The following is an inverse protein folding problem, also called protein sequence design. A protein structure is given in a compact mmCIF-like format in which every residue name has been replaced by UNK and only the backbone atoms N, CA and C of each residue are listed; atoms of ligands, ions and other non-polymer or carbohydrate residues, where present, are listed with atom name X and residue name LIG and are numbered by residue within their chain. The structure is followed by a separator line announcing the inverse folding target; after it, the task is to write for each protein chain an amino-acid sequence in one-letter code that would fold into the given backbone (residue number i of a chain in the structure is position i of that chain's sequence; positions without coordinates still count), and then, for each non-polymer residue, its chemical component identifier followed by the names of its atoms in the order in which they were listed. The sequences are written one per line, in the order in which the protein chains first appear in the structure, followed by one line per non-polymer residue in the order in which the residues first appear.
data_IF_801431024714
#
_entry.id   IF_801431024714
#
_cell.length_a   1.000
_cell.length_b   1.000
_cell.length_c   1.000
_cell.angle_alpha   90.00
_cell.angle_beta   90.00
_cell.angle_gamma   90.00
#
_symmetry.space_group_name_H-M   'P 1'
#
loop_
_entity.id
_entity.type
_entity.pdbx_description
1 polymer ?
#
# COMPACT_ATOMS: atom_id res chain seq x y z
N UNK A 1 62.57 -16.75 44.99
CA UNK A 1 63.43 -15.92 44.50
C UNK A 1 62.31 -16.00 42.76
N UNK A 2 62.08 -14.67 42.50
CA UNK A 2 61.14 -14.09 41.45
C UNK A 2 59.64 -15.43 41.16
N UNK A 3 58.41 -14.94 41.88
CA UNK A 3 57.92 -13.69 41.18
C UNK A 3 57.39 -13.79 39.84
N UNK A 4 56.24 -13.17 39.84
CA UNK A 4 55.34 -12.73 38.39
C UNK A 4 54.68 -13.83 37.15
N UNK A 5 53.52 -13.96 36.55
CA UNK A 5 52.96 -12.99 36.95
C UNK A 5 51.39 -13.34 35.39
N UNK A 6 50.35 -13.17 35.99
CA UNK A 6 49.20 -13.32 36.09
C UNK A 6 49.10 -12.66 34.47
N UNK A 7 48.63 -13.50 33.03
CA UNK A 7 48.21 -13.38 31.55
C UNK A 7 46.83 -13.38 31.98
N UNK A 8 45.68 -13.06 31.79
CA UNK A 8 44.68 -12.97 31.43
C UNK A 8 44.34 -13.00 29.97
N UNK A 9 44.28 -13.65 29.14
CA UNK A 9 44.10 -13.70 27.96
C UNK A 9 42.78 -12.83 27.65
N UNK A 10 42.85 -11.69 27.44
CA UNK A 10 42.12 -10.59 26.79
C UNK A 10 40.99 -11.45 25.71
N UNK A 11 40.33 -11.97 25.50
CA UNK A 11 39.51 -12.05 24.28
C UNK A 11 38.78 -10.57 23.70
N UNK A 12 39.47 -10.23 22.84
CA UNK A 12 39.65 -9.11 21.47
C UNK A 12 38.20 -9.57 21.04
N UNK A 13 37.25 -9.18 21.83
CA UNK A 13 35.69 -8.59 20.50
C UNK A 13 36.16 -8.28 19.60
N UNK A 14 35.97 -8.44 18.35
CA UNK A 14 36.34 -8.00 17.15
C UNK A 14 35.18 -6.95 17.14
N UNK A 15 35.30 -5.64 17.09
CA UNK A 15 34.47 -4.96 16.87
C UNK A 15 33.03 -5.03 15.92
N UNK A 16 31.59 -4.95 16.71
CA UNK A 16 30.58 -4.81 15.23
C UNK A 16 30.57 -3.75 14.08
N UNK A 17 31.26 -4.22 13.26
CA UNK A 17 31.30 -3.16 11.86
C UNK A 17 29.53 -3.11 11.78
N UNK A 18 29.01 -1.87 12.25
CA UNK A 18 27.78 -1.14 11.27
C UNK A 18 27.34 -1.80 10.32
N UNK A 19 27.24 -2.72 9.75
CA UNK A 19 26.57 -2.85 8.16
C UNK A 19 25.64 -2.25 8.17
N UNK A 20 25.69 -1.13 7.71
CA UNK A 20 24.35 -0.20 7.29
C UNK A 20 23.97 -0.80 6.41
N UNK A 21 22.71 -1.62 6.48
CA UNK A 21 22.25 -2.00 4.86
C UNK A 21 21.91 -1.11 4.21
N UNK A 22 22.46 -0.26 2.98
CA UNK A 22 21.84 0.03 2.36
C UNK A 22 20.28 -0.42 1.68
N UNK A 23 19.32 -0.18 1.70
CA UNK A 23 18.29 -0.93 1.35
C UNK A 23 18.91 -1.15 -0.70
N UNK A 24 18.26 -2.29 -0.89
CA UNK A 24 18.81 -2.94 -2.29
C UNK A 24 18.18 -1.45 -3.13
N UNK A 25 18.34 -1.28 -4.07
CA UNK A 25 18.02 0.04 -4.70
C UNK A 25 16.78 -0.70 -5.88
N UNK A 26 16.76 -2.00 -5.96
CA UNK A 26 15.94 -2.82 -6.82
C UNK A 26 14.42 -2.68 -5.87
N UNK A 27 14.53 -2.68 -4.85
CA UNK A 27 13.29 -2.56 -4.18
C UNK A 27 12.46 -1.15 -4.39
N UNK A 28 13.07 -0.20 -4.42
CA UNK A 28 12.67 0.76 -4.59
C UNK A 28 12.34 1.16 -5.74
N UNK A 29 13.11 0.54 -7.00
CA UNK A 29 12.45 0.88 -8.33
C UNK A 29 11.46 0.01 -8.73
N UNK A 30 11.13 -1.33 -7.87
CA UNK A 30 9.80 -2.28 -8.04
C UNK A 30 8.62 -0.90 -7.82
N UNK A 31 8.75 -0.81 -6.38
CA UNK A 31 7.82 0.44 -5.93
C UNK A 31 7.19 1.38 -6.79
N UNK A 32 8.22 2.15 -7.13
CA UNK A 32 8.05 3.62 -8.04
C UNK A 32 7.51 2.98 -9.67
N UNK A 33 7.63 1.54 -9.98
CA UNK A 33 7.46 1.28 -11.54
C UNK A 33 6.14 0.40 -11.06
N UNK A 34 5.45 0.16 -10.03
CA UNK A 34 4.29 0.08 -9.49
C UNK A 34 2.98 1.39 -9.04
N UNK A 35 3.60 2.47 -8.45
CA UNK A 35 2.93 3.25 -8.81
C UNK A 35 2.63 3.95 -10.04
N UNK A 36 3.34 3.95 -10.90
CA UNK A 36 3.65 4.33 -12.25
C UNK A 36 2.53 3.45 -13.08
N UNK A 37 2.62 2.53 -12.76
CA UNK A 37 1.43 1.58 -12.95
C UNK A 37 -0.33 1.55 -12.70
N UNK A 38 -0.33 2.35 -11.61
CA UNK A 38 -1.13 2.50 -10.74
C UNK A 38 -1.82 3.98 -11.42
N UNK A 39 -0.75 4.51 -11.26
CA UNK A 39 -1.64 6.18 -11.93
C UNK A 39 -1.48 5.97 -13.14
N UNK A 40 -0.96 5.34 -14.33
CA UNK A 40 -1.61 4.67 -15.20
C UNK A 40 -2.86 4.01 -15.72
N UNK A 41 -3.38 3.15 -14.65
CA UNK A 41 -4.30 2.41 -14.44
C UNK A 41 -5.34 3.42 -14.20
N UNK A 42 -5.46 4.86 -13.21
CA UNK A 42 -7.24 5.46 -12.88
C UNK A 42 -6.75 6.17 -13.92
N UNK A 43 -5.78 6.85 -14.88
CA UNK A 43 -5.86 7.47 -15.71
C UNK A 43 -6.57 6.86 -17.11
N UNK A 44 -6.35 5.66 -17.19
CA UNK A 44 -7.67 4.70 -18.16
C UNK A 44 -8.76 4.62 -17.82
N UNK A 45 -8.77 4.11 -16.53
CA UNK A 45 -10.41 3.52 -15.59
C UNK A 45 -10.80 5.03 -15.99
N UNK A 46 -10.44 6.54 -15.85
CA UNK A 46 -11.13 7.61 -15.81
C UNK A 46 -11.90 7.48 -17.39
N UNK A 47 -11.10 7.45 -18.36
CA UNK A 47 -11.16 7.42 -19.93
C UNK A 47 -12.69 5.99 -20.27
N UNK A 48 -12.70 5.43 -19.03
CA UNK A 48 -13.92 3.67 -19.51
C UNK A 48 -15.26 4.96 -18.18
N UNK A 49 -15.44 5.46 -17.77
CA UNK A 49 -15.82 6.74 -16.50
C UNK A 49 -16.56 7.32 -17.24
N UNK A 50 -15.97 8.15 -18.33
CA UNK A 50 -16.77 8.93 -19.27
C UNK A 50 -17.40 8.21 -20.47
N UNK A 51 -17.01 6.99 -20.68
CA UNK A 51 -17.73 6.75 -22.00
C UNK A 51 -19.07 5.82 -20.99
N UNK A 52 -19.43 5.73 -20.05
CA UNK A 52 -20.20 5.21 -19.28
C UNK A 52 -20.21 3.88 -19.57
N UNK A 53 -19.19 3.33 -19.34
CA UNK A 53 -18.95 1.54 -20.06
C UNK A 53 -19.16 1.19 -18.43
N UNK A 54 -20.35 0.29 -18.04
CA UNK A 54 -19.39 -0.22 -15.78
C UNK A 54 -19.36 -1.32 -16.08
N UNK A 55 -19.46 -2.26 -16.91
CA UNK A 55 -18.80 -3.55 -17.44
C UNK A 55 -16.99 -3.39 -17.63
N UNK A 56 -16.85 -2.27 -18.48
CA UNK A 56 -15.04 -2.19 -18.54
C UNK A 56 -14.47 -1.61 -17.50
N UNK A 57 -15.56 -0.67 -16.20
CA UNK A 57 -14.65 -0.08 -15.18
C UNK A 57 -14.43 -1.70 -14.41
N UNK A 58 -15.78 -2.60 -13.96
CA UNK A 58 -15.60 -3.84 -13.39
C UNK A 58 -14.72 -4.60 -13.16
N UNK A 59 -14.24 -4.97 -15.21
CA UNK A 59 -13.15 -5.76 -15.49
C UNK A 59 -12.30 -5.18 -15.10
N UNK A 60 -11.51 -3.84 -15.24
CA UNK A 60 -10.27 -2.96 -15.04
C UNK A 60 -10.68 -3.24 -13.69
N UNK A 61 -11.17 -2.76 -12.79
CA UNK A 61 -10.62 -3.45 -11.20
C UNK A 61 -10.60 -4.36 -10.79
N UNK A 62 -11.25 -5.42 -11.23
CA UNK A 62 -10.80 -6.99 -10.78
C UNK A 62 -9.86 -6.79 -11.35
N UNK A 63 -8.64 -6.50 -12.30
CA UNK A 63 -7.23 -7.23 -12.57
C UNK A 63 -6.88 -5.75 -11.78
N UNK A 64 -7.30 -4.71 -11.20
CA UNK A 64 -6.10 -3.59 -10.85
C UNK A 64 -6.43 -4.32 -9.01
N UNK A 65 -7.05 -4.87 -8.45
CA UNK A 65 -7.20 -6.14 -7.26
C UNK A 65 -6.14 -6.74 -7.17
N UNK A 66 -5.55 -7.52 -8.03
CA UNK A 66 -5.09 -8.77 -8.58
C UNK A 66 -3.80 -8.06 -8.64
N UNK A 67 -3.70 -7.04 -9.76
CA UNK A 67 -2.18 -6.60 -10.22
C UNK A 67 -1.50 -5.68 -8.90
N UNK A 68 -2.18 -4.79 -8.36
CA UNK A 68 -1.84 -4.38 -7.45
C UNK A 68 -1.37 -4.72 -5.52
N UNK A 69 -2.95 -5.40 -5.29
CA UNK A 69 -2.95 -6.23 -4.19
C UNK A 69 -1.96 -7.23 -4.06
N UNK A 70 -2.02 -7.94 -4.92
CA UNK A 70 -1.99 -9.42 -4.97
C UNK A 70 -3.36 -10.19 -4.70
N UNK A 71 -4.15 -9.49 -4.38
CA UNK A 71 -5.63 -10.38 -3.73
C UNK A 71 -7.16 -10.09 -4.80
N UNK A 72 -7.62 -11.04 -5.31
CA UNK A 72 -8.64 -11.13 -5.23
C UNK A 72 -9.79 -10.10 -5.24
N UNK A 73 -10.57 -8.97 -6.46
CA UNK A 73 -11.41 -8.43 -5.90
C UNK A 73 -12.60 -8.47 -4.64
N UNK A 74 -13.16 -9.82 -5.11
CA UNK A 74 -14.40 -10.41 -4.27
C UNK A 74 -14.11 -10.14 -2.63
N UNK A 75 -12.42 -10.93 -2.58
CA UNK A 75 -11.98 -10.80 -1.31
C UNK A 75 -11.92 -9.01 -0.40
N UNK A 76 -11.55 -8.67 -1.22
CA UNK A 76 -10.68 -6.98 -0.62
C UNK A 76 -12.43 -6.45 -0.90
N UNK A 77 -13.49 -6.78 -1.29
CA UNK A 77 -14.77 -6.46 -1.26
C UNK A 77 -15.50 -6.65 -0.01
N UNK A 78 -15.15 -8.36 0.78
CA UNK A 78 -16.17 -8.56 1.70
C UNK A 78 -14.85 -8.38 2.72
N UNK A 79 -14.03 -7.88 3.17
CA UNK A 79 -13.08 -7.27 4.27
C UNK A 79 -13.70 -6.21 4.63
N UNK A 80 -13.64 -5.41 6.44
CA UNK A 80 -13.70 -4.58 6.95
C UNK A 80 -12.29 -4.33 6.74
N UNK A 81 -12.20 -2.82 7.23
CA UNK A 81 -11.10 -1.95 6.98
C UNK A 81 -9.94 -2.16 7.81
N UNK A 82 -10.49 -2.89 9.12
CA UNK A 82 -9.37 -3.78 10.35
C UNK A 82 -9.02 -5.03 10.21
N UNK A 83 -10.11 -5.65 9.22
CA UNK A 83 -9.20 -6.77 8.70
C UNK A 83 -8.33 -6.33 7.43
N UNK A 84 -8.63 -5.48 6.59
CA UNK A 84 -7.82 -5.24 5.75
C UNK A 84 -5.84 -4.78 6.07
N UNK A 85 -6.75 -3.88 7.30
CA UNK A 85 -5.18 -3.09 8.00
C UNK A 85 -4.50 -4.31 8.18
N UNK A 86 -5.01 -5.51 9.16
CA UNK A 86 -4.49 -6.32 9.49
C UNK A 86 -3.66 -7.12 8.52
N UNK A 87 -4.53 -7.41 7.88
CA UNK A 87 -3.77 -8.20 6.33
C UNK A 87 -2.76 -7.62 5.53
N UNK A 88 -3.20 -5.90 5.61
CA UNK A 88 -1.35 -5.72 4.79
C UNK A 88 -0.48 -5.29 6.20
N UNK A 89 -0.33 -5.76 7.22
CA UNK A 89 0.83 -5.61 8.75
C UNK A 89 1.59 -6.83 8.45
N UNK A 90 2.55 -6.29 7.78
CA UNK A 90 3.78 -7.54 8.40
C UNK A 90 4.15 -7.55 9.02
N UNK A 91 4.40 -8.74 9.97
CA UNK A 91 5.30 -8.69 11.44
C UNK A 91 4.93 -7.45 12.05
N UNK A 92 3.50 -6.85 12.03
CA UNK A 92 3.36 -5.79 13.20
C UNK A 92 3.13 -4.58 12.39
N UNK A 93 4.34 -4.26 11.48
CA UNK A 93 4.20 -2.89 10.60
C UNK A 93 3.05 -2.59 9.50
N UNK A 94 2.47 -1.89 9.47
CA UNK A 94 1.68 -1.52 8.20
C UNK A 94 1.99 -1.09 7.03
N UNK A 95 1.89 -1.74 5.83
CA UNK A 95 2.60 -1.71 4.61
C UNK A 95 1.30 -0.12 4.39
N UNK A 96 2.02 0.80 4.39
CA UNK A 96 0.99 1.82 3.95
C UNK A 96 0.74 2.33 2.84
N UNK A 97 1.95 1.92 2.06
CA UNK A 97 1.93 2.10 0.33
C UNK A 97 0.57 0.82 -0.03
N UNK A 98 0.50 0.02 0.35
CA UNK A 98 -0.73 -1.08 0.17
C UNK A 98 -2.04 -1.02 0.26
N UNK A 99 -1.86 -0.51 2.14
CA UNK A 99 -3.12 0.64 2.75
C UNK A 99 -3.84 1.76 1.82
N UNK A 100 -3.15 2.51 1.40
CA UNK A 100 -3.51 3.45 0.35
C UNK A 100 -3.85 3.21 -0.97
N UNK A 101 -3.34 2.22 -1.64
CA UNK A 101 -3.76 2.12 -3.02
C UNK A 101 -4.96 0.91 -2.32
N UNK A 102 -5.09 -0.20 -1.67
CA UNK A 102 -6.26 -0.89 -1.40
C UNK A 102 -7.90 0.41 -1.17
N UNK A 103 -7.73 1.33 -0.23
CA UNK A 103 -8.68 2.42 -0.30
C UNK A 103 -8.77 3.41 -1.26
N UNK A 104 -7.63 3.63 -2.39
CA UNK A 104 -8.25 4.56 -3.55
C UNK A 104 -8.85 3.49 -4.40
N UNK A 105 -8.37 1.92 -4.29
CA UNK A 105 -9.58 0.69 -5.24
C UNK A 105 -10.98 1.07 -4.71
N UNK A 106 -11.11 0.95 -3.49
CA UNK A 106 -12.43 1.01 -2.76
C UNK A 106 -13.23 2.26 -3.21
N UNK A 107 -12.67 3.60 -3.33
CA UNK A 107 -13.07 4.50 -3.84
C UNK A 107 -13.91 4.43 -5.16
N UNK A 108 -12.61 3.93 -6.01
CA UNK A 108 -13.17 3.96 -7.16
C UNK A 108 -14.48 2.67 -7.17
N UNK A 109 -14.38 1.67 -6.08
CA UNK A 109 -15.56 0.73 -6.30
C UNK A 109 -17.16 1.59 -6.09
N UNK A 110 -16.71 2.84 -4.74
CA UNK A 110 -17.86 3.31 -4.52
C UNK A 110 -18.63 3.67 -5.69
N UNK A 111 -17.32 4.23 -6.24
CA UNK A 111 -17.64 4.76 -7.65
C UNK A 111 -18.44 4.39 -9.02
N UNK A 112 -18.17 3.11 -8.65
CA UNK A 112 -18.99 2.07 -9.59
C UNK A 112 -19.93 1.79 -8.90
N UNK A 113 -20.27 1.73 -7.79
CA UNK A 113 -21.67 1.08 -7.05
C UNK A 113 -22.81 2.30 -7.19
N UNK A 114 -21.98 3.80 -7.14
CA UNK A 114 -23.18 4.41 -7.49
C UNK A 114 -23.55 4.66 -8.52
N UNK A 115 -23.01 4.72 -9.68
CA UNK A 115 -23.05 4.55 -11.13
C UNK A 115 -24.10 3.25 -11.44
N UNK A 116 -24.21 2.36 -10.73
CA UNK A 116 -25.21 0.94 -10.75
C UNK A 116 -26.39 1.29 -10.07
N UNK A 117 -26.43 1.89 -9.21
CA UNK A 117 -27.93 2.30 -8.60
C UNK A 117 -27.79 1.82 -6.51
N UNK A 118 -26.64 1.64 -6.81
CA UNK A 118 -26.49 1.06 -5.10
C UNK A 118 -25.55 2.06 -4.09
N UNK A 119 -26.25 2.90 -3.77
CA UNK A 119 -25.74 3.94 -3.09
C UNK A 119 -25.05 3.87 -1.83
N UNK A 120 -25.94 2.70 -1.52
CA UNK A 120 -25.64 2.13 0.26
C UNK A 120 -24.51 1.34 0.62
N UNK A 121 -24.28 0.37 -0.72
CA UNK A 121 -22.75 -0.18 -1.10
C UNK A 121 -21.85 0.73 -1.07
N UNK A 122 -21.88 2.20 -1.84
CA UNK A 122 -21.09 3.18 -1.94
C UNK A 122 -20.55 3.74 -0.76
N UNK A 123 -21.26 4.16 -0.23
CA UNK A 123 -21.37 4.52 1.04
C UNK A 123 -20.26 4.16 1.96
N UNK A 124 -20.73 2.48 2.82
CA UNK A 124 -19.59 1.70 3.15
C UNK A 124 -18.54 1.12 2.65
N UNK A 125 -18.54 1.63 1.08
CA UNK A 125 -17.22 1.22 0.32
C UNK A 125 -16.29 2.63 0.83
N UNK A 126 -16.66 3.52 0.80
CA UNK A 126 -16.06 4.65 0.92
C UNK A 126 -15.70 4.90 2.02
N UNK A 127 -16.61 4.79 3.28
CA UNK A 127 -15.76 4.56 4.49
C UNK A 127 -14.36 3.96 5.15
N UNK A 128 -14.90 2.89 4.42
CA UNK A 128 -13.39 1.81 4.26
C UNK A 128 -12.28 2.14 3.50
N UNK A 129 -12.77 2.84 2.23
CA UNK A 129 -11.80 3.51 1.54
C UNK A 129 -10.68 4.69 2.11
N UNK A 130 -11.73 5.45 3.43
CA UNK A 130 -11.46 6.70 3.93
C UNK A 130 -10.37 6.04 5.21
N UNK A 131 -10.90 4.91 5.70
CA UNK A 131 -10.09 4.23 6.97
C UNK A 131 -8.89 3.86 6.75
N UNK A 132 -8.58 3.23 5.37
CA UNK A 132 -7.47 2.73 4.79
C UNK A 132 -6.55 3.73 4.63
N UNK A 133 -6.96 4.50 3.63
CA UNK A 133 -6.00 5.79 3.22
C UNK A 133 -5.68 6.91 4.67
N UNK A 134 -6.38 7.06 5.55
CA UNK A 134 -6.01 7.76 7.16
C UNK A 134 -5.14 6.79 7.47
N UNK A 135 -5.20 5.54 7.75
CA UNK A 135 -3.96 4.24 8.16
C UNK A 135 -2.90 4.83 7.55
N UNK A 136 -3.06 4.45 6.09
CA UNK A 136 -1.77 4.41 5.51
C UNK A 136 -0.90 5.95 5.42
N UNK A 137 -1.91 7.19 5.82
CA UNK A 137 -1.19 8.17 5.75
C UNK A 137 -0.07 8.50 7.17
N UNK A 138 -0.41 7.74 8.27
CA UNK A 138 0.17 8.40 9.58
C UNK A 138 1.24 6.99 9.29
N UNK A 139 1.46 6.41 8.47
CA UNK A 139 2.40 5.17 8.30
C UNK A 139 4.04 5.87 7.69
N UNK A 140 4.58 5.14 6.89
CA UNK A 140 5.98 5.59 6.23
C UNK A 140 5.51 4.91 4.59
N UNK A 141 4.62 5.96 4.19
CA UNK A 141 4.15 6.06 2.82
C UNK A 141 5.34 6.77 1.68
N UNK A 142 5.21 6.03 0.59
CA UNK A 142 6.19 6.14 -0.67
C UNK A 142 5.96 8.05 -1.22
N UNK A 143 6.75 8.33 -1.61
CA UNK A 143 6.84 9.90 -2.07
C UNK A 143 5.87 10.44 -2.85
N UNK A 144 6.00 9.26 -3.67
CA UNK A 144 5.06 9.42 -4.83
C UNK A 144 3.54 8.95 -5.02
N UNK A 145 3.00 8.31 -3.32
CA UNK A 145 1.88 8.50 -2.91
C UNK A 145 1.64 9.51 -2.34
N UNK A 146 2.93 10.15 -1.68
CA UNK A 146 2.45 10.94 -0.64
C UNK A 146 2.11 12.16 -1.48
N UNK A 147 2.62 12.52 -2.48
CA UNK A 147 2.54 13.80 -3.64
C UNK A 147 0.91 13.79 -4.32
N UNK A 148 1.05 12.42 -5.11
CA UNK A 148 -0.47 11.78 -5.34
C UNK A 148 -1.67 12.00 -4.59
N UNK A 149 -1.50 11.75 -3.33
CA UNK A 149 -3.04 12.41 -2.45
C UNK A 149 -2.86 13.46 -2.00
N UNK A 150 -1.72 14.26 -2.18
CA UNK A 150 -1.79 16.00 -1.99
C UNK A 150 -2.47 17.00 -2.91
N UNK A 151 -1.89 16.71 -4.17
CA UNK A 151 -2.53 16.76 -5.59
C UNK A 151 -3.78 16.52 -5.77
N UNK A 152 -4.37 15.65 -5.57
CA UNK A 152 -6.17 14.93 -5.42
C UNK A 152 -6.66 15.39 -4.32
N UNK A 153 -6.23 16.29 -3.43
CA UNK A 153 -7.29 16.57 -2.10
C UNK A 153 -7.96 18.06 -2.13
N UNK A 154 -7.31 18.66 -3.54
CA UNK A 154 -8.14 20.26 -3.65
C UNK A 154 -9.16 20.06 -5.11
N UNK A 155 -9.77 19.14 -4.83
CA UNK A 155 -10.93 18.89 -5.82
C UNK A 155 -12.28 18.64 -4.57
#
# INVERSE_FOLDING_TARGET
MLEHSKKRSSFLVPGFARFRYSVPVFHRDYTIRLLQQFVTFLARLAGFVKKNDPESIALELESAFHNFLGLPRNLVLRLDADALLHMFSVTGELDADRAVIAGLLLREEADLARRLGSPDEAAILDERAYRLIDAGRSGSLSAELREYLTANQSE
#
